data_IF_806239598949
#
_entry.id   IF_806239598949
#
_cell.length_a   1.000
_cell.length_b   1.000
_cell.length_c   1.000
_cell.angle_alpha   90.00
_cell.angle_beta   90.00
_cell.angle_gamma   90.00
#
_symmetry.space_group_name_H-M   'P 1'
#
loop_
_entity.id
_entity.type
_entity.pdbx_description
1 polymer ?
#
# COMPACT_ATOMS: atom_id res chain seq x y z
N UNK A 1 24.51 -19.53 11.09
CA UNK A 1 23.62 -18.46 11.46
C UNK A 1 24.14 -17.00 11.87
N UNK A 2 23.92 -16.39 10.96
CA UNK A 2 24.46 -14.94 10.71
C UNK A 2 23.36 -14.17 11.34
N UNK A 3 23.76 -13.85 12.63
CA UNK A 3 22.61 -12.68 13.25
C UNK A 3 22.93 -11.61 13.29
N UNK A 4 22.46 -10.69 13.10
CA UNK A 4 22.24 -9.84 12.74
C UNK A 4 22.09 -8.85 14.18
N UNK A 5 23.54 -8.30 14.97
CA UNK A 5 22.80 -7.47 15.80
C UNK A 5 22.08 -6.50 16.11
N UNK A 6 21.48 -5.72 14.97
CA UNK A 6 20.48 -4.86 14.79
C UNK A 6 19.19 -5.61 14.68
N UNK A 7 19.37 -6.84 14.92
CA UNK A 7 17.35 -7.43 14.24
C UNK A 7 17.03 -8.13 15.47
N UNK A 8 15.95 -8.10 15.86
CA UNK A 8 14.87 -8.91 16.93
C UNK A 8 13.93 -9.69 15.99
N UNK A 9 14.08 -11.14 16.63
CA UNK A 9 12.72 -11.96 16.29
C UNK A 9 11.78 -11.59 16.84
N UNK A 10 10.48 -11.12 16.73
CA UNK A 10 9.52 -11.05 17.28
C UNK A 10 8.33 -11.58 16.22
N UNK A 11 6.79 -12.02 17.30
CA UNK A 11 5.61 -12.47 16.28
C UNK A 11 4.97 -11.48 16.84
N UNK A 12 3.71 -10.62 15.88
CA UNK A 12 3.54 -9.91 15.97
C UNK A 12 2.04 -10.56 14.86
N UNK A 13 1.02 -9.98 15.07
CA UNK A 13 -0.63 -10.25 14.44
C UNK A 13 -0.80 -9.87 13.27
N UNK A 14 -1.19 -10.89 12.66
CA UNK A 14 -1.44 -10.34 10.84
C UNK A 14 -1.79 -9.15 10.77
N UNK A 15 -2.99 -8.56 11.40
CA UNK A 15 -3.93 -7.52 11.25
C UNK A 15 -2.97 -6.27 11.55
N UNK A 16 -1.90 -6.40 12.65
CA UNK A 16 -1.28 -5.47 12.92
C UNK A 16 -0.08 -5.34 12.09
N UNK A 17 0.32 -6.14 11.33
CA UNK A 17 1.63 -6.15 10.06
C UNK A 17 0.43 -5.87 9.26
N UNK A 18 -0.74 -5.59 8.60
CA UNK A 18 -1.67 -5.48 7.76
C UNK A 18 -1.87 -3.47 7.65
N UNK A 19 -1.99 -3.30 9.13
CA UNK A 19 -2.41 -1.79 8.90
C UNK A 19 -1.09 -0.92 9.09
N UNK A 20 0.45 -1.64 9.58
CA UNK A 20 1.34 -0.82 9.46
C UNK A 20 1.84 -0.92 7.89
N UNK A 21 1.45 -1.92 6.58
CA UNK A 21 1.49 -2.01 5.52
C UNK A 21 0.68 -0.85 4.84
N UNK A 22 -0.40 -0.55 5.26
CA UNK A 22 -1.90 0.19 4.80
C UNK A 22 -1.02 1.70 5.36
N UNK A 23 -0.64 2.29 6.66
CA UNK A 23 0.00 3.40 6.88
C UNK A 23 1.15 3.73 5.98
N UNK A 24 1.67 3.09 5.44
CA UNK A 24 3.53 3.31 5.06
C UNK A 24 4.33 3.07 5.97
N UNK A 25 4.51 2.85 7.30
CA UNK A 25 5.23 2.28 8.22
C UNK A 25 6.14 1.25 7.93
N UNK A 26 5.58 0.35 7.10
CA UNK A 26 6.21 -0.84 7.14
C UNK A 26 6.02 -1.43 5.80
N UNK A 27 7.25 -1.58 5.21
CA UNK A 27 7.61 -2.27 3.48
C UNK A 27 7.72 -3.94 3.75
N UNK A 28 7.11 -4.79 2.69
CA UNK A 28 7.14 -5.50 3.34
C UNK A 28 8.63 -6.30 2.57
N UNK A 29 9.58 -5.13 1.87
CA UNK A 29 10.88 -5.82 1.82
C UNK A 29 12.04 -5.82 2.31
N UNK A 30 11.22 -4.88 3.86
CA UNK A 30 11.85 -4.84 4.99
C UNK A 30 11.58 -5.95 5.88
N UNK A 31 10.83 -6.88 5.56
CA UNK A 31 10.71 -7.90 7.00
C UNK A 31 10.74 -9.02 6.01
N UNK A 32 11.66 -9.29 7.46
CA UNK A 32 12.41 -11.05 7.21
C UNK A 32 11.36 -11.80 7.85
N UNK A 33 10.85 -13.10 7.49
CA UNK A 33 9.80 -13.84 7.70
C UNK A 33 10.64 -15.18 8.58
N UNK A 34 10.15 -15.51 9.44
CA UNK A 34 10.51 -16.75 10.16
C UNK A 34 10.75 -18.35 9.30
N UNK A 35 9.15 -18.01 8.91
CA UNK A 35 8.54 -19.06 7.93
C UNK A 35 7.86 -18.81 6.84
N UNK A 36 7.91 -19.46 5.41
CA UNK A 36 7.01 -19.53 4.58
C UNK A 36 5.84 -19.25 4.00
N UNK A 37 5.22 -19.50 5.35
CA UNK A 37 3.93 -19.28 5.02
C UNK A 37 3.43 -17.52 6.27
N UNK A 38 4.06 -17.50 6.97
CA UNK A 38 4.76 -15.66 7.79
C UNK A 38 4.65 -14.92 5.94
N UNK A 39 5.95 -15.42 5.33
CA UNK A 39 6.13 -14.76 4.41
C UNK A 39 5.27 -14.23 2.90
N UNK A 40 4.35 -15.31 2.84
CA UNK A 40 3.47 -15.48 1.36
C UNK A 40 2.25 -14.38 2.01
N UNK A 41 2.30 -14.54 3.49
CA UNK A 41 1.07 -13.89 4.02
C UNK A 41 0.75 -12.44 4.04
N UNK A 42 2.46 -11.99 4.59
CA UNK A 42 3.23 -10.46 4.52
C UNK A 42 2.90 -10.01 2.42
N UNK A 43 3.07 -10.96 1.77
CA UNK A 43 3.96 -10.74 0.47
C UNK A 43 2.11 -10.18 -0.18
N UNK A 44 1.12 -11.19 0.01
CA UNK A 44 -0.44 -10.98 -0.27
C UNK A 44 -1.02 -9.85 0.59
N UNK A 45 -0.23 -9.47 1.65
CA UNK A 45 -0.94 -8.18 2.41
C UNK A 45 -0.61 -7.01 1.64
N UNK A 46 0.52 -6.92 1.12
CA UNK A 46 1.46 -5.96 0.22
C UNK A 46 1.03 -5.68 -0.77
N UNK A 47 0.62 -6.81 -1.42
CA UNK A 47 0.33 -6.81 -3.20
C UNK A 47 -1.50 -6.52 -3.25
N UNK A 48 -2.06 -6.67 -2.27
CA UNK A 48 -3.35 -5.95 -1.96
C UNK A 48 -3.34 -4.51 -1.67
N UNK A 49 -2.96 -4.06 -0.77
CA UNK A 49 -2.71 -2.96 -0.68
C UNK A 49 -1.99 -1.61 -1.37
N UNK A 50 -0.94 -2.09 -2.00
CA UNK A 50 -0.33 -1.35 -3.45
C UNK A 50 -0.61 -1.43 -4.29
N UNK A 51 -1.18 -2.87 -4.66
CA UNK A 51 -2.18 -2.49 -5.59
C UNK A 51 -3.35 -1.37 -5.88
N UNK A 52 -3.87 -1.66 -4.68
CA UNK A 52 -5.30 -0.64 -4.64
C UNK A 52 -5.00 1.03 -4.43
N UNK A 53 -3.89 0.96 -3.77
CA UNK A 53 -3.13 2.33 -3.91
C UNK A 53 -2.71 2.69 -5.24
N UNK A 54 -2.42 1.85 -6.22
CA UNK A 54 -1.63 2.23 -7.37
C UNK A 54 -2.79 2.19 -8.90
N UNK A 55 -3.84 1.47 -7.95
CA UNK A 55 -5.17 2.01 -9.14
C UNK A 55 -5.70 3.33 -8.45
N UNK A 56 -6.04 3.48 -7.00
CA UNK A 56 -6.73 4.27 -6.93
C UNK A 56 -6.08 5.66 -7.35
N UNK A 57 -4.39 5.98 -7.53
CA UNK A 57 -3.97 6.81 -8.26
C UNK A 57 -3.48 6.82 -9.44
N UNK A 58 -3.98 6.22 -10.65
CA UNK A 58 -4.08 6.47 -11.96
C UNK A 58 -5.21 6.23 -12.45
N UNK A 59 -6.38 5.67 -11.85
CA UNK A 59 -8.00 5.98 -11.76
C UNK A 59 -8.69 7.26 -11.52
N UNK A 60 -7.85 8.36 -10.59
CA UNK A 60 -8.57 9.30 -10.71
C UNK A 60 -7.46 10.89 -11.44
N UNK A 61 -7.23 10.41 -12.26
CA UNK A 61 -6.52 11.56 -13.51
C UNK A 61 -7.64 11.55 -14.43
N UNK A 62 -8.77 11.22 -14.13
CA UNK A 62 -10.11 12.47 -15.05
C UNK A 62 -11.29 12.59 -13.95
N UNK A 63 -11.58 13.70 -13.10
CA UNK A 63 -11.94 14.61 -14.01
C UNK A 63 -12.07 16.53 -13.14
N UNK A 64 -10.31 17.28 -14.04
CA UNK A 64 -10.44 18.53 -13.50
C UNK A 64 -10.57 19.09 -14.74
N UNK A 65 -11.75 19.10 -15.76
CA UNK A 65 -11.99 19.81 -17.41
C UNK A 65 -13.06 20.99 -16.29
N UNK A 66 -12.69 21.95 -15.91
CA UNK A 66 -13.36 23.11 -15.79
C UNK A 66 -14.11 23.80 -16.49
N UNK A 67 -15.67 23.19 -17.43
CA UNK A 67 -16.41 23.54 -18.16
C UNK A 67 -16.86 25.10 -17.90
N UNK A 68 -15.61 26.19 -18.19
CA UNK A 68 -16.63 27.04 -18.28
C UNK A 68 -18.12 27.38 -19.58
N UNK A 69 -18.96 27.74 -19.08
CA UNK A 69 -20.73 27.59 -19.95
C UNK A 69 -20.23 29.52 -20.04
N UNK A 70 -19.53 29.58 -21.27
CA UNK A 70 -20.36 31.06 -22.03
C UNK A 70 -21.70 31.23 -22.20
N UNK A 71 -22.84 31.60 -21.49
CA UNK A 71 -23.60 31.97 -21.91
C UNK A 71 -23.73 32.75 -23.21
N UNK A 72 -24.23 33.00 -24.11
CA UNK A 72 -24.98 33.46 -25.34
C UNK A 72 -26.11 33.78 -25.03
N UNK A 73 -26.64 34.68 -25.09
CA UNK A 73 -28.27 35.18 -25.27
C UNK A 73 -28.37 35.34 -26.81
N UNK A 74 -28.96 35.54 -27.13
CA UNK A 74 -29.73 35.14 -28.35
C UNK A 74 -30.94 36.54 -28.55
N UNK A 75 -30.80 37.69 -28.91
CA UNK A 75 -31.91 38.60 -29.56
C UNK A 75 -32.12 38.29 -30.78
#
# INVERSE_FOLDING_TARGET
MDWNQNTVQVEISAEHIERLILDGHLCASQVKCLNSESKQKIWQMCLNICGKKMCNLHCQKKDKSSVIVQQTTEY
#
